data_IF_587588080659
#
_entry.id   IF_587588080659
#
_cell.length_a   1.000
_cell.length_b   1.000
_cell.length_c   1.000
_cell.angle_alpha   90.00
_cell.angle_beta   90.00
_cell.angle_gamma   90.00
#
_symmetry.space_group_name_H-M   'P 1'
#
loop_
_entity.id
_entity.type
_entity.pdbx_description
1 polymer ?
#
# COMPACT_ATOMS: atom_id res chain seq x y z
N UNK A 1 10.05 -60.38 42.93
CA UNK A 1 9.43 -59.31 41.91
C UNK A 1 8.94 -58.11 42.42
N UNK A 2 9.77 -57.17 42.65
CA UNK A 2 9.28 -56.22 42.66
C UNK A 2 8.27 -54.74 41.92
N UNK A 3 6.90 -54.55 42.33
CA UNK A 3 6.14 -53.88 41.60
C UNK A 3 6.37 -52.41 41.78
N UNK A 4 6.79 -51.29 41.09
CA UNK A 4 7.21 -50.44 41.01
C UNK A 4 5.93 -49.25 40.77
N UNK A 5 5.24 -49.15 41.88
CA UNK A 5 4.36 -48.19 41.81
C UNK A 5 5.15 -46.65 41.33
N UNK A 6 4.22 -46.11 40.09
CA UNK A 6 4.47 -45.03 39.45
C UNK A 6 3.26 -44.02 39.41
N UNK A 7 3.45 -43.21 40.79
CA UNK A 7 2.34 -42.09 40.52
C UNK A 7 2.61 -41.29 39.53
N UNK A 8 1.51 -40.47 38.71
CA UNK A 8 1.93 -39.43 38.05
C UNK A 8 1.74 -38.22 39.08
N UNK A 9 3.10 -37.31 38.48
CA UNK A 9 3.02 -36.08 38.85
C UNK A 9 2.06 -35.04 38.11
N UNK A 10 1.45 -34.46 38.80
CA UNK A 10 0.85 -33.20 38.16
C UNK A 10 1.33 -32.09 38.08
N UNK A 11 2.18 -31.63 36.81
CA UNK A 11 2.69 -30.14 36.85
C UNK A 11 1.40 -29.03 36.19
N UNK A 12 1.66 -28.01 38.05
CA UNK A 12 0.31 -26.98 37.79
C UNK A 12 1.10 -26.20 36.96
N UNK A 13 -0.07 -25.69 35.83
CA UNK A 13 0.82 -24.40 34.93
C UNK A 13 0.31 -23.15 35.47
N UNK A 14 0.75 -22.48 36.45
CA UNK A 14 0.05 -20.86 37.11
C UNK A 14 0.49 -20.18 35.80
N UNK A 15 -0.38 -20.02 34.81
CA UNK A 15 -0.75 -18.68 34.46
C UNK A 15 0.07 -17.54 34.96
N UNK A 16 1.10 -17.02 34.63
CA UNK A 16 1.29 -15.43 35.16
C UNK A 16 0.66 -14.42 34.52
N UNK A 17 0.04 -14.03 34.67
CA UNK A 17 -1.00 -12.95 33.78
C UNK A 17 0.34 -11.13 33.42
N UNK A 18 1.11 -11.42 33.19
CA UNK A 18 1.82 -10.22 32.78
C UNK A 18 1.22 -9.08 32.50
N UNK A 19 0.73 -8.06 33.83
CA UNK A 19 0.37 -6.60 33.31
C UNK A 19 1.37 -6.02 32.62
N UNK A 20 1.30 -5.29 31.58
CA UNK A 20 2.06 -4.96 30.47
C UNK A 20 1.42 -3.25 31.22
N UNK A 21 2.29 -2.86 32.05
CA UNK A 21 1.97 -0.86 32.56
C UNK A 21 1.14 -0.72 31.06
N UNK A 22 0.02 0.40 31.64
CA UNK A 22 -0.72 0.95 30.36
C UNK A 22 0.30 2.18 30.46
N UNK A 23 0.20 2.53 28.93
CA UNK A 23 1.35 3.79 29.37
C UNK A 23 0.06 4.98 29.79
N UNK A 24 0.67 6.08 31.20
CA UNK A 24 -0.41 7.08 31.93
C UNK A 24 -0.43 8.21 30.58
N UNK A 25 -1.92 8.07 30.52
CA UNK A 25 -2.37 9.40 29.45
C UNK A 25 -3.76 8.57 28.86
N UNK A 26 -3.55 6.86 28.45
CA UNK A 26 -4.15 6.63 27.77
C UNK A 26 -5.92 6.37 28.55
N UNK A 27 -6.84 6.22 27.70
CA UNK A 27 -8.46 6.09 28.38
C UNK A 27 -8.32 4.75 28.60
N UNK A 28 -9.33 3.99 29.01
CA UNK A 28 -9.56 2.83 29.26
C UNK A 28 -10.19 2.41 27.36
N UNK A 29 -9.79 1.19 26.71
CA UNK A 29 -10.44 0.79 25.61
C UNK A 29 -12.26 0.90 25.51
N UNK A 30 -12.86 1.17 24.17
CA UNK A 30 -14.18 0.82 24.19
C UNK A 30 -13.88 -0.22 22.89
N UNK A 31 -14.94 -0.54 23.25
CA UNK A 31 -15.59 -1.84 22.16
C UNK A 31 -17.00 -1.86 21.37
N UNK A 32 -16.91 -1.87 20.14
CA UNK A 32 -18.02 -1.41 19.26
C UNK A 32 -17.87 -2.37 18.57
N UNK A 33 -19.11 -2.99 18.36
CA UNK A 33 -19.68 -4.19 17.58
C UNK A 33 -20.24 -3.80 15.96
N UNK A 34 -20.27 -3.89 14.93
CA UNK A 34 -20.20 -3.18 13.79
C UNK A 34 -21.19 -4.23 12.78
N UNK A 35 -22.08 -4.48 12.52
CA UNK A 35 -22.91 -5.21 11.73
C UNK A 35 -22.75 -4.86 10.37
N UNK A 36 -23.23 -6.17 9.08
CA UNK A 36 -23.26 -5.09 8.22
C UNK A 36 -21.97 -5.82 7.23
N UNK A 37 -21.91 -5.83 5.83
CA UNK A 37 -21.19 -6.38 4.61
C UNK A 37 -19.87 -5.15 4.33
N UNK A 38 -20.29 -3.83 4.79
CA UNK A 38 -19.31 -2.99 4.52
C UNK A 38 -19.58 -1.85 5.77
N UNK A 39 -17.78 -1.91 5.90
CA UNK A 39 -17.49 -0.70 7.54
C UNK A 39 -17.04 0.53 7.08
N UNK A 40 -16.89 1.19 7.90
CA UNK A 40 -16.50 2.64 7.83
C UNK A 40 -15.54 2.87 8.67
N UNK A 41 -14.18 3.27 9.10
CA UNK A 41 -13.69 4.10 9.81
C UNK A 41 -12.78 5.19 9.42
N UNK A 42 -13.44 5.97 10.48
CA UNK A 42 -12.81 7.40 10.27
C UNK A 42 -11.68 7.85 11.26
N UNK A 43 -10.78 8.36 11.39
CA UNK A 43 -9.93 8.76 12.42
C UNK A 43 -9.13 9.90 12.08
N UNK A 44 -8.51 11.03 12.88
CA UNK A 44 -7.68 12.12 11.87
C UNK A 44 -6.53 11.94 12.35
N UNK A 45 -6.33 11.34 13.87
CA UNK A 45 -4.74 11.15 14.20
C UNK A 45 -4.71 9.65 14.72
N UNK A 46 -3.71 8.76 15.10
CA UNK A 46 -3.64 7.66 15.61
C UNK A 46 -3.13 6.50 14.20
N UNK A 47 -3.07 5.01 15.13
CA UNK A 47 -3.01 4.38 14.52
C UNK A 47 -4.22 3.50 14.00
N UNK A 48 -4.34 2.74 12.64
CA UNK A 48 -5.58 1.46 12.61
C UNK A 48 -4.95 0.34 12.34
N UNK A 49 -5.02 -0.64 13.22
CA UNK A 49 -4.41 -1.83 12.69
C UNK A 49 -5.52 -2.99 12.87
N UNK A 50 -6.11 -3.33 11.59
CA UNK A 50 -6.76 -4.00 10.79
C UNK A 50 -6.17 -5.74 10.93
N UNK A 51 -7.05 -6.86 11.03
CA UNK A 51 -6.71 -8.10 11.82
C UNK A 51 -7.38 -9.02 11.24
N UNK A 52 -7.12 -10.06 10.71
CA UNK A 52 -8.31 -11.18 9.88
C UNK A 52 -9.08 -11.46 11.50
N UNK A 53 -10.22 -11.81 11.23
CA UNK A 53 -11.07 -12.35 12.52
C UNK A 53 -12.04 -12.91 11.86
N UNK A 54 -12.89 -13.73 12.98
CA UNK A 54 -13.79 -14.82 13.07
C UNK A 54 -15.15 -13.89 13.57
N UNK A 55 -15.86 -14.68 13.07
CA UNK A 55 -17.27 -14.48 13.31
C UNK A 55 -18.39 -13.84 12.00
N UNK A 56 -19.33 -12.84 12.41
CA UNK A 56 -20.30 -12.22 11.24
C UNK A 56 -19.92 -10.52 11.47
N UNK A 57 -19.40 -10.18 12.54
CA UNK A 57 -19.20 -8.59 12.89
C UNK A 57 -18.31 -8.52 12.63
N UNK A 58 -17.91 -7.30 12.70
CA UNK A 58 -16.12 -6.30 12.84
C UNK A 58 -16.63 -5.71 14.09
N UNK A 59 -15.23 -5.93 14.60
CA UNK A 59 -15.19 -5.91 15.74
C UNK A 59 -13.90 -4.43 15.82
N UNK A 60 -14.17 -3.34 16.66
CA UNK A 60 -13.58 -2.30 16.63
C UNK A 60 -13.31 -2.00 18.24
N UNK A 61 -11.92 -1.75 18.39
CA UNK A 61 -11.28 -1.47 19.66
C UNK A 61 -10.95 0.22 19.64
N UNK A 62 -11.26 1.09 20.35
CA UNK A 62 -10.57 1.96 20.46
C UNK A 62 -10.21 2.68 21.63
N UNK A 63 -9.13 3.14 21.44
CA UNK A 63 -8.04 3.31 22.60
C UNK A 63 -7.49 5.05 22.22
N UNK A 64 -8.25 6.40 23.15
CA UNK A 64 -7.89 7.65 22.73
C UNK A 64 -6.41 7.76 24.19
N UNK A 65 -5.78 8.58 23.74
CA UNK A 65 -4.48 9.16 24.41
C UNK A 65 -4.53 10.28 23.76
N UNK A 66 -3.56 11.35 24.55
CA UNK A 66 -3.16 12.56 24.82
C UNK A 66 -3.90 13.34 26.00
N UNK A 67 -2.78 14.38 26.67
CA UNK A 67 -3.90 15.45 27.55
C UNK A 67 -5.14 15.57 27.10
N UNK A 68 -5.53 15.80 25.79
CA UNK A 68 -7.08 16.39 25.83
C UNK A 68 -7.76 15.34 25.01
N UNK A 69 -7.30 14.14 25.29
CA UNK A 69 -8.11 12.88 24.90
C UNK A 69 -9.61 12.49 25.21
N UNK A 70 -9.80 13.27 26.71
CA UNK A 70 -11.31 13.12 27.03
C UNK A 70 -12.48 13.69 26.11
N UNK A 71 -11.76 14.91 25.30
CA UNK A 71 -12.52 15.76 24.13
C UNK A 71 -12.89 15.29 22.99
N UNK A 72 -12.20 13.73 22.94
CA UNK A 72 -12.26 13.54 21.77
C UNK A 72 -13.94 12.63 22.01
N UNK A 73 -14.91 12.38 20.76
CA UNK A 73 -15.75 11.63 20.90
C UNK A 73 -16.07 10.35 19.69
N UNK A 74 -16.41 8.94 19.79
CA UNK A 74 -16.30 8.28 19.36
C UNK A 74 -18.21 7.67 18.80
N UNK A 75 -19.03 7.72 17.57
CA UNK A 75 -19.90 7.69 17.14
C UNK A 75 -19.75 6.03 16.54
N UNK A 76 -20.72 5.45 16.62
CA UNK A 76 -20.92 4.15 15.78
C UNK A 76 -22.10 4.59 15.12
N UNK A 77 -22.91 4.22 13.89
CA UNK A 77 -23.70 4.25 13.13
C UNK A 77 -24.31 4.19 12.16
N UNK A 78 -25.49 4.33 11.20
CA UNK A 78 -25.43 4.05 9.79
C UNK A 78 -24.47 5.61 8.91
N UNK A 79 -24.02 5.48 7.52
CA UNK A 79 -23.25 6.34 6.83
C UNK A 79 -23.91 5.83 5.43
N UNK A 80 -24.84 6.37 5.09
CA UNK A 80 -25.51 5.68 3.93
C UNK A 80 -25.81 4.16 3.85
N UNK A 81 -25.27 3.94 2.96
CA UNK A 81 -25.27 2.34 3.04
C UNK A 81 -24.58 1.16 4.05
N UNK A 82 -23.32 1.92 4.59
CA UNK A 82 -22.32 1.87 5.39
C UNK A 82 -22.57 1.67 6.71
N UNK A 83 -21.98 0.47 7.53
CA UNK A 83 -21.88 1.36 8.91
C UNK A 83 -20.53 1.61 9.39
N UNK A 84 -21.02 3.09 10.24
CA UNK A 84 -19.34 3.50 10.36
C UNK A 84 -19.42 3.84 11.80
N UNK A 85 -18.17 3.80 11.81
CA UNK A 85 -17.29 4.48 13.43
C UNK A 85 -16.47 5.21 13.05
N UNK A 86 -16.54 6.67 13.85
CA UNK A 86 -15.59 7.99 13.48
C UNK A 86 -15.30 8.54 15.03
N UNK A 87 -14.54 9.00 14.72
CA UNK A 87 -13.53 9.91 16.00
C UNK A 87 -13.42 11.07 15.93
N UNK A 88 -14.43 11.83 16.71
CA UNK A 88 -14.47 13.02 16.17
C UNK A 88 -13.83 14.59 17.41
N UNK A 89 -13.32 14.95 16.63
CA UNK A 89 -12.33 16.09 17.58
C UNK A 89 -12.86 17.38 17.15
N UNK A 90 -12.95 17.96 18.50
CA UNK A 90 -13.98 19.45 18.94
C UNK A 90 -12.69 20.19 18.59
N UNK A 91 -11.97 20.07 17.41
CA UNK A 91 -10.69 21.31 17.13
C UNK A 91 -10.32 21.17 15.74
N UNK A 92 -9.72 22.12 14.87
CA UNK A 92 -9.45 22.69 14.29
C UNK A 92 -7.75 22.89 13.90
N UNK A 93 -7.17 22.44 14.77
CA UNK A 93 -6.13 22.31 15.12
C UNK A 93 -5.20 21.50 16.04
N UNK A 94 -4.97 20.40 15.37
CA UNK A 94 -4.50 18.96 16.19
C UNK A 94 -3.34 19.04 16.69
N UNK A 95 -2.46 18.84 17.42
CA UNK A 95 -0.78 18.01 17.47
C UNK A 95 -1.01 17.16 18.31
N UNK A 96 0.24 16.32 17.41
CA UNK A 96 0.22 14.97 17.56
C UNK A 96 1.47 14.39 18.25
N UNK A 97 2.70 15.88 18.20
CA UNK A 97 3.91 15.27 18.84
C UNK A 97 3.85 15.93 20.50
N UNK A 98 4.24 15.30 21.03
CA UNK A 98 4.60 15.27 22.45
C UNK A 98 6.19 14.62 23.40
N UNK A 99 6.93 15.37 22.71
CA UNK A 99 8.20 15.14 23.39
C UNK A 99 9.41 14.50 22.67
N UNK A 100 9.47 14.48 21.19
CA UNK A 100 10.50 14.25 20.77
C UNK A 100 10.55 12.50 20.31
N UNK A 101 10.97 12.70 18.70
CA UNK A 101 10.48 11.67 17.46
C UNK A 101 8.81 11.16 17.62
N UNK A 102 8.39 11.74 16.84
CA UNK A 102 7.14 11.34 16.43
C UNK A 102 6.93 10.16 15.53
N UNK A 103 6.56 9.68 16.19
CA UNK A 103 6.63 7.58 15.94
C UNK A 103 6.13 7.77 14.40
N UNK A 104 5.44 9.00 13.74
CA UNK A 104 4.85 8.52 12.23
C UNK A 104 5.60 9.36 11.29
N UNK A 105 7.10 9.73 12.14
CA UNK A 105 7.33 11.13 11.00
C UNK A 105 6.44 12.58 11.24
N UNK A 106 7.42 13.33 10.66
CA UNK A 106 7.01 15.25 10.88
C UNK A 106 6.42 15.73 9.83
N UNK A 107 5.37 16.27 10.07
CA UNK A 107 4.40 17.11 8.69
C UNK A 107 3.91 17.43 9.34
N UNK A 108 3.03 18.56 8.10
CA UNK A 108 1.59 19.13 8.36
C UNK A 108 0.50 18.64 7.32
N UNK A 109 -0.65 18.42 7.54
CA UNK A 109 -1.42 18.24 6.55
C UNK A 109 -2.48 19.04 6.67
N UNK A 110 -3.40 19.54 5.81
CA UNK A 110 -4.88 19.95 6.28
C UNK A 110 -5.78 19.25 5.18
N UNK A 111 -6.80 19.40 5.86
CA UNK A 111 -8.15 18.46 4.68
C UNK A 111 -9.18 19.10 5.73
N UNK A 112 -10.45 19.06 4.60
CA UNK A 112 -12.16 19.51 5.63
C UNK A 112 -12.42 18.36 6.20
N UNK A 113 -12.88 18.56 7.18
CA UNK A 113 -14.07 17.59 7.94
C UNK A 113 -14.99 18.42 8.09
N UNK A 114 -16.13 17.62 7.96
CA UNK A 114 -17.34 17.07 8.18
C UNK A 114 -17.47 17.37 9.49
N UNK A 115 -19.04 18.03 9.87
CA UNK A 115 -19.55 17.80 11.19
C UNK A 115 -19.36 16.63 12.08
N UNK A 116 -19.71 15.73 11.43
CA UNK A 116 -20.00 13.91 11.69
C UNK A 116 -18.50 13.25 11.91
N UNK A 117 -17.44 14.29 11.28
CA UNK A 117 -16.08 13.45 11.57
C UNK A 117 -16.02 12.80 10.21
N UNK A 118 -16.31 12.45 9.30
CA UNK A 118 -15.44 12.22 7.78
C UNK A 118 -15.17 13.14 7.37
N UNK A 119 -14.14 12.36 5.95
CA UNK A 119 -12.91 13.42 5.27
C UNK A 119 -13.09 12.49 3.90
N UNK A 120 -12.34 13.14 3.57
CA UNK A 120 -12.44 12.77 1.73
C UNK A 120 -12.38 13.58 0.78
N UNK A 121 -12.08 13.16 -0.55
CA UNK A 121 -11.78 13.85 -1.84
C UNK A 121 -13.29 14.77 -2.03
N UNK A 122 -14.72 14.71 -1.55
CA UNK A 122 -15.74 14.58 -1.95
C UNK A 122 -16.40 15.25 -1.46
N UNK A 123 -15.35 15.81 0.28
CA UNK A 123 -16.42 17.10 1.45
C UNK A 123 -15.90 18.11 1.17
N UNK A 124 -16.07 19.03 0.15
CA UNK A 124 -16.55 20.17 -0.33
C UNK A 124 -17.31 21.03 0.84
N UNK A 125 -17.98 20.75 1.97
CA UNK A 125 -18.86 20.71 2.62
C UNK A 125 -17.88 20.36 4.16
N UNK A 126 -17.48 21.21 4.50
CA UNK A 126 -16.48 20.50 5.84
C UNK A 126 -15.76 22.05 6.93
N UNK A 127 -15.41 22.19 7.43
CA UNK A 127 -14.39 22.87 8.27
C UNK A 127 -13.12 22.53 8.37
N UNK A 128 -11.92 23.26 7.19
CA UNK A 128 -10.91 23.07 7.75
C UNK A 128 -10.09 22.55 8.54
N UNK A 129 -9.19 22.15 8.83
CA UNK A 129 -8.43 21.18 10.06
C UNK A 129 -7.17 20.99 9.80
N UNK A 130 -6.67 21.54 10.68
CA UNK A 130 -4.83 21.57 10.29
C UNK A 130 -4.58 20.16 11.22
N UNK A 131 -3.34 19.50 10.87
CA UNK A 131 -3.05 18.38 11.43
C UNK A 131 -1.47 18.51 11.56
N UNK A 132 -0.93 18.66 12.88
CA UNK A 132 0.80 19.35 12.62
C UNK A 132 1.51 18.01 13.86
N UNK A 133 2.32 18.12 13.53
CA UNK A 133 3.23 16.68 14.26
C UNK A 133 4.22 17.99 15.10
N UNK A 134 4.20 18.90 15.33
CA UNK A 134 4.38 20.30 15.63
C UNK A 134 3.91 21.09 16.04
N UNK A 135 3.68 22.06 17.26
CA UNK A 135 3.30 23.42 17.48
C UNK A 135 1.96 23.32 18.57
N UNK A 136 1.38 23.90 18.81
CA UNK A 136 -0.09 24.20 19.63
C UNK A 136 -0.97 23.45 19.32
N UNK A 137 -1.95 22.77 19.60
CA UNK A 137 -3.47 21.97 19.21
C UNK A 137 -3.53 21.28 20.03
N UNK A 138 -5.06 20.68 19.98
CA UNK A 138 -5.68 19.49 20.25
C UNK A 138 -4.71 18.69 20.86
N UNK A 139 -4.12 18.35 21.65
CA UNK A 139 -3.25 17.13 22.22
C UNK A 139 -4.24 16.23 22.32
N UNK A 140 -4.35 15.46 21.26
CA UNK A 140 -5.28 13.93 21.20
C UNK A 140 -5.31 13.03 20.34
N UNK A 141 -5.45 11.90 20.32
CA UNK A 141 -5.23 10.97 19.10
C UNK A 141 -5.96 9.40 19.98
N UNK A 142 -6.64 8.75 18.76
CA UNK A 142 -7.09 7.56 18.78
C UNK A 142 -6.46 6.48 18.03
N UNK A 143 -6.46 5.03 18.97
CA UNK A 143 -5.86 4.32 18.47
C UNK A 143 -6.63 3.40 18.35
N UNK A 144 -6.84 2.62 17.11
CA UNK A 144 -8.03 1.98 16.68
C UNK A 144 -7.29 0.13 16.51
N UNK A 145 -7.98 -0.57 16.81
CA UNK A 145 -7.45 -2.14 16.23
C UNK A 145 -9.19 -3.12 16.28
N UNK A 146 -8.98 -3.13 14.78
CA UNK A 146 -10.25 -3.84 13.80
C UNK A 146 -10.11 -5.35 13.64
N UNK A 147 -10.80 -5.94 14.23
CA UNK A 147 -10.95 -7.54 13.50
C UNK A 147 -12.01 -7.72 12.85
N UNK A 148 -11.46 -8.03 11.62
CA UNK A 148 -12.28 -8.15 10.03
C UNK A 148 -12.47 -9.48 9.93
N UNK A 149 -14.38 -10.54 10.04
CA UNK A 149 -13.81 -11.31 9.39
C UNK A 149 -14.17 -11.15 7.89
N UNK A 150 -14.16 -12.72 7.21
CA UNK A 150 -14.01 -13.08 6.04
C UNK A 150 -14.92 -12.81 5.71
N UNK A 151 -14.64 -11.93 4.24
CA UNK A 151 -16.07 -11.24 2.89
C UNK A 151 -16.05 -10.03 3.27
N UNK A 152 -15.71 -9.09 4.04
CA UNK A 152 -16.32 -7.89 4.50
C UNK A 152 -15.61 -7.02 3.70
N UNK A 153 -16.09 -5.82 3.14
CA UNK A 153 -15.69 -4.37 2.53
C UNK A 153 -15.34 -3.75 3.74
N UNK A 154 -13.99 -3.30 3.88
CA UNK A 154 -13.69 -2.60 4.96
C UNK A 154 -13.00 -1.18 4.34
N UNK A 155 -13.54 0.16 4.89
CA UNK A 155 -13.19 1.46 4.23
C UNK A 155 -12.72 2.03 5.68
N UNK A 156 -10.73 2.51 4.81
CA UNK A 156 -10.02 2.78 6.53
C UNK A 156 -9.34 4.32 6.11
N UNK A 157 -9.97 5.32 7.23
CA UNK A 157 -9.53 6.51 6.70
C UNK A 157 -9.09 7.11 7.43
N UNK A 158 -7.36 7.76 7.17
CA UNK A 158 -6.67 8.15 8.52
C UNK A 158 -6.13 9.73 7.69
N UNK A 159 -6.27 10.31 8.56
CA UNK A 159 -5.80 11.56 8.05
C UNK A 159 -3.82 12.02 7.97
N UNK A 160 -3.61 11.52 9.28
CA UNK A 160 -2.11 11.01 10.22
C UNK A 160 -2.01 10.07 11.23
N UNK A 161 -1.02 9.27 10.49
CA UNK A 161 0.09 8.26 11.27
C UNK A 161 0.37 7.29 10.83
N UNK A 162 -0.62 5.64 11.24
CA UNK A 162 0.21 4.76 10.59
C UNK A 162 -0.97 3.78 10.20
N UNK A 163 -1.45 2.86 9.37
CA UNK A 163 -2.21 1.96 8.64
C UNK A 163 -1.96 0.63 8.75
N UNK A 164 -2.03 -0.43 9.83
CA UNK A 164 -1.84 -1.55 9.07
C UNK A 164 -2.93 -2.91 8.76
N UNK A 165 -2.51 -3.53 8.18
CA UNK A 165 -3.54 -4.31 7.80
C UNK A 165 -2.85 -5.66 7.56
N UNK A 166 -3.53 -6.89 8.45
CA UNK A 166 -2.53 -8.09 8.34
C UNK A 166 -3.65 -9.21 8.15
N UNK A 167 -3.47 -10.11 7.14
CA UNK A 167 -4.81 -11.44 7.07
C UNK A 167 -5.85 -11.09 6.93
N UNK A 168 -6.14 -10.31 5.72
CA UNK A 168 -7.27 -10.47 5.93
C UNK A 168 -8.23 -10.27 5.06
N UNK A 169 -9.16 -11.45 4.99
CA UNK A 169 -9.98 -12.03 3.32
C UNK A 169 -11.46 -11.26 3.28
N UNK A 170 -11.20 -10.20 2.37
CA UNK A 170 -12.60 -9.37 2.07
C UNK A 170 -11.36 -8.05 1.04
N UNK A 171 -12.59 -7.31 0.89
CA UNK A 171 -11.77 -6.18 0.10
C UNK A 171 -12.05 -4.91 1.29
N UNK A 172 -10.71 -4.18 0.74
CA UNK A 172 -9.94 -3.41 1.49
C UNK A 172 -9.33 -2.24 0.68
N UNK A 173 -10.35 -1.06 1.60
CA UNK A 173 -9.46 0.35 1.06
C UNK A 173 -9.40 0.86 1.67
N UNK A 174 -8.21 1.87 1.67
CA UNK A 174 -7.41 2.94 2.87
C UNK A 174 -7.04 4.24 2.31
N UNK A 175 -7.32 5.54 2.53
CA UNK A 175 -7.48 6.80 2.19
C UNK A 175 -6.52 6.97 3.45
N UNK A 176 -5.39 7.57 3.31
CA UNK A 176 -4.50 8.07 4.26
C UNK A 176 -4.20 9.59 3.62
N UNK A 177 -3.61 10.58 4.39
CA UNK A 177 -2.94 12.07 4.21
C UNK A 177 -1.64 12.11 4.11
N UNK A 178 -1.10 12.03 5.46
CA UNK A 178 -0.06 11.66 6.37
C UNK A 178 0.39 10.48 6.93
N UNK A 179 -0.22 8.82 6.64
CA UNK A 179 0.11 8.27 6.89
C UNK A 179 0.83 6.66 6.58
N UNK A 180 1.50 6.24 7.03
CA UNK A 180 2.20 5.03 6.51
C UNK A 180 0.85 4.12 6.22
N UNK A 181 1.63 3.31 5.20
CA UNK A 181 0.52 2.14 5.11
C UNK A 181 1.23 0.68 4.98
N UNK A 182 0.81 0.11 5.60
CA UNK A 182 1.35 -1.41 5.54
C UNK A 182 0.43 -2.85 5.35
N UNK A 183 0.64 -3.58 4.74
CA UNK A 183 -0.60 -4.64 4.50
C UNK A 183 0.61 -5.68 4.63
N UNK A 184 -0.36 -6.87 4.76
CA UNK A 184 0.69 -8.60 4.73
C UNK A 184 -0.51 -9.33 5.14
N UNK A 185 -0.31 -10.17 3.67
CA UNK A 185 -1.75 -11.11 3.64
C UNK A 185 -2.89 -11.02 3.17
N UNK A 186 -2.91 -10.08 2.35
CA UNK A 186 -4.75 -9.95 1.95
C UNK A 186 -5.08 -10.50 0.78
N UNK A 187 -6.49 -10.67 1.09
CA UNK A 187 -7.14 -12.05 -0.22
C UNK A 187 -8.40 -11.23 -0.35
N UNK A 188 -8.39 -10.72 -1.81
CA UNK A 188 -9.42 -9.74 -2.34
C UNK A 188 -9.18 -8.47 -2.82
N UNK A 189 -10.36 -7.32 -3.09
CA UNK A 189 -9.49 -6.62 -3.71
C UNK A 189 -8.89 -5.49 -2.42
N UNK A 190 -7.54 -4.71 -2.80
CA UNK A 190 -6.62 -4.09 -1.66
C UNK A 190 -6.69 -2.66 -3.24
N UNK A 191 -7.15 -1.35 -2.28
CA UNK A 191 -7.25 -0.39 -3.03
C UNK A 191 -6.33 0.53 -1.89
N UNK A 192 -5.28 1.32 -1.99
CA UNK A 192 -4.68 2.09 -1.36
C UNK A 192 -4.65 3.47 -2.03
N UNK A 193 -5.16 4.73 -1.07
CA UNK A 193 -4.93 5.76 -1.84
C UNK A 193 -4.39 6.68 -0.46
N UNK A 194 -2.81 7.24 -0.50
CA UNK A 194 -2.13 7.53 0.29
C UNK A 194 -0.76 8.83 -0.34
N UNK A 195 -1.20 9.97 0.44
CA UNK A 195 -1.02 11.15 -0.17
C UNK A 195 0.40 11.60 0.17
N UNK A 196 1.24 11.28 1.44
CA UNK A 196 2.83 11.86 1.50
C UNK A 196 3.42 10.53 2.08
N UNK A 197 2.73 9.26 2.56
CA UNK A 197 3.17 8.49 3.99
C UNK A 197 4.15 7.33 2.54
N UNK A 198 5.30 6.76 3.06
CA UNK A 198 5.29 4.99 2.69
C UNK A 198 4.23 3.95 2.75
N UNK A 199 4.17 3.07 1.40
CA UNK A 199 3.13 2.42 1.60
C UNK A 199 4.00 1.01 1.00
N UNK A 200 3.96 0.15 1.84
CA UNK A 200 4.22 -1.11 1.51
C UNK A 200 3.30 -2.14 1.25
N UNK A 201 3.66 -3.08 0.44
CA UNK A 201 2.19 -4.33 0.40
C UNK A 201 3.09 -5.48 0.22
N UNK A 202 2.74 -6.52 1.15
CA UNK A 202 3.33 -8.17 1.10
C UNK A 202 2.00 -9.63 1.00
N UNK A 203 2.51 -10.16 0.19
CA UNK A 203 1.58 -11.78 0.20
C UNK A 203 0.05 -11.48 0.07
N UNK A 204 -0.05 -10.14 -0.87
CA UNK A 204 -1.39 -9.85 -1.81
C UNK A 204 -2.04 -11.06 -2.50
N UNK A 205 -2.65 -11.53 -2.31
CA UNK A 205 -3.64 -12.33 -3.23
C UNK A 205 -5.35 -11.46 -4.52
N UNK A 206 -5.44 -11.09 -4.97
CA UNK A 206 -6.63 -10.52 -5.62
C UNK A 206 -5.63 -9.28 -6.34
N UNK A 207 -6.81 -8.62 -6.59
CA UNK A 207 -6.71 -6.88 -7.73
C UNK A 207 -6.08 -6.19 -6.55
N UNK A 208 -4.82 -5.40 -7.00
CA UNK A 208 -4.19 -4.37 -6.43
C UNK A 208 -4.42 -2.97 -6.85
N UNK A 209 -4.77 -2.31 -6.55
CA UNK A 209 -4.97 -0.19 -6.67
C UNK A 209 -3.68 0.61 -5.43
N UNK A 210 -3.04 1.11 -6.34
CA UNK A 210 -2.41 2.29 -5.32
C UNK A 210 -2.49 3.83 -5.98
N UNK A 211 -2.87 4.39 -5.30
CA UNK A 211 -2.07 5.95 -5.59
C UNK A 211 -1.29 6.29 -4.56
N UNK A 212 -0.11 7.03 -5.30
CA UNK A 212 -0.04 7.96 -3.85
C UNK A 212 1.04 9.29 -4.73
N UNK A 213 1.38 10.51 -3.69
CA UNK A 213 1.68 11.69 -4.59
C UNK A 213 3.05 11.48 -4.07
N UNK A 214 3.31 11.24 -3.30
CA UNK A 214 5.04 11.23 -2.79
C UNK A 214 5.31 10.13 -1.98
N UNK A 215 5.01 9.07 -1.40
CA UNK A 215 5.18 8.28 -1.17
C UNK A 215 6.18 7.05 -1.37
N UNK A 216 6.93 6.86 -1.06
CA UNK A 216 7.66 5.56 -1.44
C UNK A 216 6.99 3.98 -1.65
N UNK A 217 6.72 3.20 -2.84
CA UNK A 217 6.31 2.05 -3.05
C UNK A 217 7.17 0.67 -3.01
N UNK A 218 6.48 0.23 -1.88
CA UNK A 218 7.13 -0.95 -1.76
C UNK A 218 6.46 -2.81 -2.15
N UNK A 219 6.86 -3.48 -3.03
CA UNK A 219 5.64 -4.48 -3.61
C UNK A 219 6.47 -5.64 -3.09
N UNK A 220 6.05 -6.52 -2.57
CA UNK A 220 6.52 -8.36 -2.92
C UNK A 220 5.67 -9.21 -2.52
N UNK A 221 5.67 -10.09 -3.33
CA UNK A 221 4.89 -11.14 -3.10
C UNK A 221 3.59 -10.95 -3.58
N UNK A 222 3.06 -10.22 -4.66
CA UNK A 222 1.63 -10.08 -5.15
C UNK A 222 1.15 -11.36 -6.24
N UNK A 223 -0.21 -11.71 -5.98
CA UNK A 223 -0.69 -12.78 -6.68
C UNK A 223 -1.90 -12.01 -7.45
N UNK A 224 -2.12 -12.35 -8.50
CA UNK A 224 -3.72 -12.05 -8.97
C UNK A 224 -3.74 -11.70 -10.58
N UNK A 225 -5.08 -10.89 -10.64
CA UNK A 225 -5.29 -10.79 -11.99
C UNK A 225 -4.51 -9.23 -12.56
N UNK A 226 -4.89 -8.25 -11.81
CA UNK A 226 -4.48 -7.05 -12.08
C UNK A 226 -3.85 -6.37 -10.87
N UNK A 227 -2.32 -5.80 -11.06
CA UNK A 227 -1.78 -4.29 -10.47
C UNK A 227 -1.69 -3.10 -10.82
N UNK A 228 -2.40 -1.98 -10.88
CA UNK A 228 -1.86 -0.74 -10.94
C UNK A 228 -1.58 0.19 -9.79
N UNK A 229 -0.19 0.58 -9.78
CA UNK A 229 0.45 2.07 -9.58
C UNK A 229 0.34 3.00 -9.94
N UNK A 230 0.17 4.13 -9.46
CA UNK A 230 -0.23 5.81 -9.72
C UNK A 230 0.75 6.00 -8.52
N UNK A 231 2.02 6.67 -8.85
CA UNK A 231 3.08 7.21 -7.67
C UNK A 231 3.78 8.58 -8.98
N UNK A 232 3.58 9.56 -8.25
CA UNK A 232 4.11 10.88 -8.80
C UNK A 232 5.09 11.14 -8.67
N UNK A 233 5.38 10.77 -7.25
CA UNK A 233 7.47 11.42 -7.13
C UNK A 233 7.84 10.36 -6.35
N UNK A 234 7.39 9.25 -5.63
CA UNK A 234 7.93 8.10 -4.49
C UNK A 234 8.41 7.07 -5.55
N UNK A 235 9.65 6.47 -5.02
CA UNK A 235 10.40 5.15 -5.66
C UNK A 235 9.46 3.95 -5.96
N UNK A 236 8.98 3.31 -7.02
CA UNK A 236 8.67 1.89 -6.74
C UNK A 236 9.62 1.03 -6.85
N UNK A 237 9.67 0.28 -5.72
CA UNK A 237 10.19 -1.22 -5.64
C UNK A 237 9.43 -2.58 -5.05
N UNK A 238 9.52 -3.44 -6.70
CA UNK A 238 8.82 -4.31 -6.58
C UNK A 238 9.50 -5.63 -6.78
N UNK A 239 8.80 -7.06 -5.96
CA UNK A 239 10.05 -8.00 -6.39
C UNK A 239 9.25 -9.39 -6.17
N UNK A 240 8.72 -10.32 -6.88
CA UNK A 240 8.40 -11.24 -6.94
C UNK A 240 6.51 -11.23 -7.00
N UNK A 241 6.11 -10.13 -8.51
CA UNK A 241 4.69 -10.12 -9.06
C UNK A 241 4.29 -11.09 -9.92
N UNK A 242 3.52 -11.57 -9.44
CA UNK A 242 2.72 -12.51 -10.87
C UNK A 242 1.44 -12.33 -11.09
N UNK A 243 0.99 -11.82 -12.25
CA UNK A 243 -0.62 -10.95 -12.58
C UNK A 243 -0.40 -11.13 -13.77
N UNK A 244 -1.94 -11.17 -14.21
CA UNK A 244 -2.06 -11.50 -15.28
C UNK A 244 -2.05 -9.61 -16.42
N UNK A 245 -2.14 -8.89 -15.58
CA UNK A 245 -1.81 -7.37 -16.20
C UNK A 245 -1.57 -6.35 -15.08
N UNK A 246 -0.67 -5.47 -15.59
CA UNK A 246 0.62 -4.93 -14.94
C UNK A 246 0.56 -3.60 -15.54
N UNK A 247 -0.09 -2.13 -14.53
CA UNK A 247 0.02 -1.02 -15.18
C UNK A 247 1.14 -0.22 -13.92
N UNK A 248 1.85 0.44 -14.37
CA UNK A 248 2.98 1.12 -13.52
C UNK A 248 2.39 2.91 -14.06
N UNK A 249 1.98 3.77 -14.03
CA UNK A 249 2.50 5.30 -13.80
C UNK A 249 2.76 5.85 -12.85
N UNK A 250 4.09 6.27 -13.02
CA UNK A 250 5.61 6.80 -12.38
C UNK A 250 5.77 8.44 -12.94
N UNK A 251 5.17 9.47 -11.91
CA UNK A 251 6.08 10.89 -12.01
C UNK A 251 7.75 11.08 -12.56
N UNK A 252 8.52 11.27 -11.49
CA UNK A 252 9.69 11.19 -11.25
C UNK A 252 10.77 10.39 -10.41
N UNK A 253 9.97 9.36 -9.71
CA UNK A 253 10.70 7.94 -9.12
C UNK A 253 11.64 6.97 -9.47
N UNK A 254 12.64 6.43 -9.70
CA UNK A 254 12.85 5.33 -10.20
C UNK A 254 12.12 4.38 -10.08
N UNK A 255 12.90 3.37 -11.18
CA UNK A 255 11.46 2.06 -10.72
C UNK A 255 12.40 0.91 -11.17
N UNK A 256 12.29 0.14 -10.29
CA UNK A 256 12.92 -1.49 -10.03
C UNK A 256 11.55 -2.53 -9.49
N UNK A 257 11.78 -3.34 -10.50
CA UNK A 257 11.12 -4.51 -10.75
C UNK A 257 11.41 -5.75 -10.86
N UNK A 258 11.64 -6.52 -9.90
CA UNK A 258 11.96 -7.79 -9.61
C UNK A 258 11.13 -8.86 -9.88
N UNK A 259 11.87 -9.96 -10.64
CA UNK A 259 11.34 -11.41 -10.52
C UNK A 259 9.40 -10.84 -11.26
N UNK A 260 9.71 -9.92 -12.16
CA UNK A 260 7.82 -10.54 -13.02
C UNK A 260 7.47 -10.92 -14.07
N UNK A 261 6.31 -11.46 -13.44
CA UNK A 261 5.50 -12.58 -14.57
C UNK A 261 4.28 -12.06 -14.94
N UNK A 262 4.40 -11.66 -15.96
CA UNK A 262 2.79 -11.46 -16.32
C UNK A 262 3.02 -11.31 -17.75
N UNK A 263 1.27 -11.54 -18.64
CA UNK A 263 1.06 -11.27 -19.78
C UNK A 263 0.90 -10.01 -20.59
N UNK A 264 0.77 -9.16 -19.30
CA UNK A 264 0.82 -7.58 -20.42
C UNK A 264 0.71 -6.69 -19.21
N UNK A 265 2.28 -5.97 -19.72
CA UNK A 265 2.58 -5.00 -18.70
C UNK A 265 2.52 -3.62 -19.83
N UNK A 266 1.95 -2.58 -18.63
CA UNK A 266 2.38 -1.22 -18.97
C UNK A 266 3.28 -0.24 -18.61
N UNK A 267 4.32 0.38 -18.72
CA UNK A 267 4.99 1.00 -17.53
C UNK A 267 5.05 2.64 -18.55
N UNK A 268 4.40 3.50 -17.78
CA UNK A 268 4.59 4.61 -18.29
C UNK A 268 5.64 5.75 -16.89
N UNK A 269 6.56 6.08 -17.20
CA UNK A 269 7.77 7.19 -16.39
C UNK A 269 8.27 8.16 -17.00
N UNK A 270 8.02 9.51 -16.28
CA UNK A 270 8.11 10.83 -16.74
C UNK A 270 10.12 10.89 -16.59
N UNK A 271 10.41 10.83 -15.64
CA UNK A 271 11.87 11.16 -15.61
C UNK A 271 13.06 9.99 -14.63
N UNK A 272 12.18 9.01 -14.22
CA UNK A 272 12.89 8.08 -13.55
C UNK A 272 13.37 6.98 -14.64
N UNK A 273 14.93 6.13 -13.89
CA UNK A 273 15.28 5.10 -14.53
C UNK A 273 14.42 3.82 -14.46
N UNK A 274 14.15 3.55 -15.43
CA UNK A 274 13.25 2.04 -15.23
C UNK A 274 14.60 0.64 -14.89
N UNK A 275 14.16 -0.12 -14.59
CA UNK A 275 14.71 -1.57 -14.33
C UNK A 275 13.43 -2.55 -14.32
N UNK A 276 13.11 -3.95 -15.32
CA UNK A 276 12.66 -4.71 -15.20
C UNK A 276 12.95 -6.15 -15.65
N UNK A 277 12.64 -6.53 -14.36
CA UNK A 277 13.41 -8.13 -15.06
C UNK A 277 12.38 -8.60 -15.15
N UNK A 278 12.49 -9.41 -16.21
CA UNK A 278 10.59 -10.88 -16.67
C UNK A 278 11.04 -12.33 -16.07
N UNK A 279 9.97 -12.50 -15.74
CA UNK A 279 10.66 -14.34 -15.16
C UNK A 279 10.22 -14.96 -16.74
N UNK A 280 9.02 -14.73 -16.96
CA UNK A 280 8.04 -14.85 -18.60
C UNK A 280 7.94 -14.11 -19.23
N UNK A 281 7.67 -14.87 -20.73
CA UNK A 281 7.41 -14.10 -21.85
C UNK A 281 6.20 -13.51 -21.39
N UNK A 282 6.08 -12.49 -22.40
CA UNK A 282 4.79 -11.50 -22.31
C UNK A 282 4.22 -11.49 -23.49
N UNK A 283 2.86 -11.00 -23.43
CA UNK A 283 1.93 -10.47 -24.80
C UNK A 283 2.26 -9.78 -25.32
N UNK A 284 2.33 -8.60 -24.33
CA UNK A 284 2.35 -6.98 -24.65
C UNK A 284 3.11 -6.61 -23.59
N UNK A 285 4.77 -5.67 -23.90
CA UNK A 285 5.39 -4.85 -22.97
C UNK A 285 5.33 -3.65 -23.49
N UNK A 286 4.59 -2.88 -23.26
CA UNK A 286 4.67 -1.07 -23.18
C UNK A 286 5.47 -0.05 -22.40
N UNK A 287 6.33 0.10 -22.70
CA UNK A 287 7.35 1.30 -21.77
C UNK A 287 7.22 2.50 -23.22
N UNK A 288 6.86 3.26 -22.40
CA UNK A 288 7.16 4.76 -22.13
C UNK A 288 8.00 5.67 -21.34
N UNK A 289 9.37 6.33 -21.05
CA UNK A 289 9.82 6.84 -20.45
C UNK A 289 10.21 8.23 -20.84
N UNK A 290 10.18 9.22 -21.10
CA UNK A 290 10.31 10.91 -20.76
C UNK A 290 11.68 10.83 -20.93
N UNK A 291 12.25 11.04 -19.71
CA UNK A 291 13.81 11.50 -19.83
C UNK A 291 14.69 10.07 -18.60
N UNK A 292 14.06 9.13 -18.13
CA UNK A 292 14.79 7.91 -17.46
C UNK A 292 15.57 7.21 -18.40
N UNK A 293 16.41 6.71 -17.65
CA UNK A 293 17.10 4.73 -19.02
C UNK A 293 15.98 4.26 -18.61
N UNK A 294 15.93 3.23 -19.51
CA UNK A 294 15.29 1.90 -19.56
C UNK A 294 16.40 0.39 -19.48
N UNK A 295 16.37 -0.17 -18.48
CA UNK A 295 16.83 -1.82 -18.49
C UNK A 295 16.05 -2.78 -18.76
N UNK A 296 15.93 -3.59 -19.35
CA UNK A 296 14.88 -4.68 -19.41
C UNK A 296 15.80 -5.71 -19.38
N UNK A 297 15.30 -6.98 -18.68
CA UNK A 297 16.21 -8.22 -18.40
C UNK A 297 14.98 -9.24 -18.97
N UNK A 298 15.34 -10.19 -19.68
CA UNK A 298 14.28 -10.95 -20.29
C UNK A 298 15.20 -12.60 -20.16
N UNK A 299 14.09 -13.20 -19.91
CA UNK A 299 14.26 -14.80 -19.74
C UNK A 299 15.10 -15.35 -21.32
N UNK A 300 15.58 -16.60 -20.87
CA UNK A 300 16.36 -17.22 -22.30
C UNK A 300 14.84 -17.70 -23.42
N UNK A 301 13.92 -17.82 -22.77
CA UNK A 301 12.92 -18.62 -23.35
C UNK A 301 11.72 -17.24 -24.08
N UNK A 302 12.30 -15.85 -24.24
CA UNK A 302 11.08 -15.17 -24.45
C UNK A 302 10.98 -15.36 -26.37
N UNK A 303 10.37 -15.16 -26.51
CA UNK A 303 9.46 -14.86 -28.00
C UNK A 303 8.85 -13.57 -28.01
N UNK A 304 9.45 -12.52 -29.07
CA UNK A 304 9.08 -11.43 -29.00
C UNK A 304 9.13 -10.45 -30.58
N UNK A 305 8.52 -9.97 -31.02
CA UNK A 305 8.43 -8.97 -31.77
C UNK A 305 8.78 -7.45 -31.38
N UNK A 306 10.30 -7.13 -31.33
CA UNK A 306 10.74 -5.66 -30.63
C UNK A 306 10.71 -4.51 -31.74
N UNK A 307 10.39 -3.11 -30.43
CA UNK A 307 10.02 -1.67 -31.58
C UNK A 307 10.70 -1.28 -30.72
N UNK A 308 12.19 -0.63 -30.65
CA UNK A 308 12.42 0.56 -29.53
C UNK A 308 13.19 2.06 -30.06
N UNK A 309 12.89 2.81 -29.78
CA UNK A 309 12.69 3.91 -30.33
C UNK A 309 13.43 4.83 -29.33
N UNK A 310 14.95 5.66 -29.68
CA UNK A 310 15.06 6.42 -28.70
C UNK A 310 15.22 7.78 -29.30
N UNK A 311 15.29 8.65 -28.33
CA UNK A 311 15.09 10.31 -29.02
C UNK A 311 16.51 10.67 -29.35
N UNK A 312 17.13 10.68 -28.32
CA UNK A 312 18.84 11.02 -27.65
C UNK A 312 19.24 10.12 -27.09
N UNK A 313 18.82 9.30 -26.41
CA UNK A 313 19.86 8.29 -25.79
C UNK A 313 20.39 7.28 -26.95
N UNK A 314 21.26 6.15 -26.01
CA UNK A 314 21.97 5.06 -27.23
C UNK A 314 21.43 3.68 -26.85
N UNK A 315 21.07 2.97 -27.99
CA UNK A 315 20.34 1.52 -27.79
C UNK A 315 21.60 0.45 -27.81
N UNK A 316 21.68 -0.42 -26.74
CA UNK A 316 22.84 -1.17 -26.29
C UNK A 316 21.31 -2.72 -26.33
N UNK A 317 21.99 -4.03 -27.37
CA UNK A 317 21.36 -4.94 -26.93
C UNK A 317 22.15 -5.84 -27.02
N UNK A 318 22.16 -7.00 -25.44
CA UNK A 318 23.06 -8.18 -25.20
C UNK A 318 22.07 -9.26 -25.37
N UNK A 319 21.35 -9.03 -26.66
CA UNK A 319 20.17 -10.40 -26.42
C UNK A 319 20.27 -10.97 -28.38
N UNK A 320 19.94 -11.98 -28.59
CA UNK A 320 19.87 -12.66 -29.86
C UNK A 320 18.84 -12.38 -30.57
N UNK A 321 18.93 -11.01 -31.27
CA UNK A 321 17.80 -10.03 -32.09
C UNK A 321 18.18 -10.60 -33.60
N UNK A 322 17.05 -10.95 -34.39
CA UNK A 322 16.44 -11.13 -36.13
C UNK A 322 16.35 -9.71 -36.49
N UNK A 323 17.25 -8.72 -36.38
CA UNK A 323 16.88 -7.26 -36.97
C UNK A 323 16.45 -7.35 -38.08
N UNK A 324 15.21 -6.33 -38.25
CA UNK A 324 14.45 -6.29 -39.80
C UNK A 324 15.05 -4.87 -40.00
N UNK A 325 15.29 -3.93 -38.92
CA UNK A 325 15.83 -2.71 -39.11
C UNK A 325 16.45 -1.99 -38.08
N UNK A 326 17.98 -1.39 -38.55
CA UNK A 326 18.43 -0.83 -37.23
C UNK A 326 18.98 0.92 -38.10
N UNK A 327 18.27 1.58 -37.17
CA UNK A 327 19.16 2.63 -37.24
C UNK A 327 19.73 3.61 -35.94
N UNK A 328 20.18 4.61 -36.44
CA UNK A 328 20.38 5.30 -35.21
C UNK A 328 20.15 5.16 -33.36
N UNK A 329 19.14 5.44 -33.96
CA UNK A 329 17.57 5.71 -32.77
C UNK A 329 16.64 4.96 -32.71
N UNK A 330 16.72 3.67 -33.81
CA UNK A 330 15.68 3.46 -33.66
C UNK A 330 15.67 1.11 -33.83
N UNK A 331 15.13 0.36 -33.51
CA UNK A 331 15.80 -0.93 -33.46
C UNK A 331 14.51 -1.89 -33.65
N UNK A 332 14.47 -2.46 -34.64
CA UNK A 332 13.12 -3.32 -34.94
C UNK A 332 13.86 -4.70 -35.39
N UNK A 333 13.14 -5.71 -34.57
CA UNK A 333 13.48 -7.03 -34.94
C UNK A 333 12.70 -7.99 -34.61
N UNK A 334 13.51 -9.33 -34.14
CA UNK A 334 12.32 -10.56 -33.54
C UNK A 334 13.30 -11.37 -32.93
N UNK A 335 13.31 -11.72 -31.63
CA UNK A 335 13.41 -12.77 -30.71
C UNK A 335 12.66 -14.00 -30.71
N UNK A 336 12.83 -14.79 -31.00
CA UNK A 336 12.39 -16.27 -30.57
C UNK A 336 11.33 -16.38 -31.96
N UNK A 337 10.37 -16.71 -31.55
CA UNK A 337 9.42 -17.10 -32.34
C UNK A 337 8.32 -15.77 -32.84
N UNK A 338 8.49 -14.71 -31.93
CA UNK A 338 8.07 -13.57 -32.74
C UNK A 338 6.61 -13.41 -31.58
N UNK A 339 6.25 -14.30 -30.91
CA UNK A 339 4.96 -14.40 -30.26
C UNK A 339 4.47 -13.19 -29.54
N UNK A 340 4.89 -12.60 -29.09
CA UNK A 340 4.89 -11.23 -28.27
C UNK A 340 5.07 -9.78 -28.65
N UNK A 341 5.12 -9.24 -28.37
CA UNK A 341 5.15 -7.43 -28.86
C UNK A 341 5.83 -6.66 -27.80
N UNK A 342 7.00 -6.61 -27.91
CA UNK A 342 7.83 -5.30 -26.72
C UNK A 342 7.85 -3.60 -27.22
N UNK A 343 7.23 -3.02 -26.90
CA UNK A 343 7.28 -1.61 -27.49
C UNK A 343 8.20 -0.32 -26.65
N UNK A 344 9.25 -0.07 -26.91
CA UNK A 344 10.18 0.95 -25.75
C UNK A 344 10.53 2.38 -26.32
N UNK A 345 9.82 3.27 -25.95
CA UNK A 345 10.01 4.63 -26.61
C UNK A 345 10.89 5.48 -25.34
N UNK A 346 11.60 5.67 -25.40
CA UNK A 346 12.64 6.10 -24.43
C UNK A 346 13.29 8.03 -24.99
N UNK A 347 12.46 8.88 -24.70
CA UNK A 347 12.93 10.28 -24.99
C UNK A 347 14.21 10.53 -25.33
N UNK A 348 14.89 10.86 -23.99
CA UNK A 348 16.11 11.28 -23.78
C UNK A 348 17.13 10.31 -23.10
N UNK A 349 16.72 9.05 -22.80
CA UNK A 349 17.32 8.21 -21.87
C UNK A 349 17.83 6.68 -22.75
N UNK A 350 19.11 6.52 -22.26
CA UNK A 350 19.07 4.98 -23.39
C UNK A 350 18.55 3.74 -22.89
N UNK A 351 18.21 3.22 -24.23
CA UNK A 351 17.51 1.61 -23.79
C UNK A 351 18.88 0.44 -23.63
N UNK A 352 18.36 -0.34 -22.39
CA UNK A 352 19.60 -1.55 -22.53
C UNK A 352 18.61 -2.79 -22.21
N UNK A 353 18.75 -3.60 -23.23
CA UNK A 353 18.08 -5.15 -23.63
C UNK A 353 19.05 -6.15 -23.22
N UNK A 354 19.10 -6.78 -22.22
CA UNK A 354 19.39 -7.46 -21.40
C UNK A 354 19.26 -9.23 -21.41
N UNK A 355 19.83 -10.31 -21.28
CA UNK A 355 19.19 -12.10 -21.18
C UNK A 355 19.82 -11.61 -19.57
N UNK A 356 18.93 -12.36 -18.62
CA UNK A 356 18.70 -12.70 -17.51
C UNK A 356 19.96 -13.16 -17.08
N UNK A 357 20.88 -13.01 -15.53
CA UNK A 357 21.74 -13.51 -15.43
C UNK A 357 21.45 -15.25 -14.74
#
# INVERSE_FOLDING_TARGET
MRSIDLRPFAIAAALAALSVPAPSGAQSPERYTMSGSEIAIYNLVGSIRATGGSGSDVVVTVTRAGKDASQLRVENGPLGRRSALRVIYPARRISFDQGGSSRWGGGRTTLRVAADGTFGDDDDEGSRVEISSRGDGLDARADLTVAVPPGKRIDLNLAAGEVTVTNVEGDVYVDVHMASVTTDGTKGILSLDAGSGEVKVSNARGDVSLDTGSGSVTLSDLTGNKLVVDAGSGRLSADGITMQSVNFDLGSGGTTVKRLSARDVKLDSGSGSTELDLMTDVRLLDIDSGSGGVTLWIPATLGAKVDIETGSGGIDLDVPLSVTRWERDRVIGTIGDGDGTIRIDAGSGGVRFRKRP
#
